data_IF_599370699761
#
_entry.id   IF_599370699761
#
_cell.length_a   1.000
_cell.length_b   1.000
_cell.length_c   1.000
_cell.angle_alpha   90.00
_cell.angle_beta   90.00
_cell.angle_gamma   90.00
#
_symmetry.space_group_name_H-M   'P 1'
#
loop_
_entity.id
_entity.type
_entity.pdbx_description
1 polymer ?
#
# COMPACT_ATOMS: atom_id res chain seq x y z
N UNK A 1 21.00 -2.35 14.39
CA UNK A 1 21.79 -2.96 13.12
C UNK A 1 21.03 -2.37 12.29
N UNK A 2 21.65 -1.60 11.24
CA UNK A 2 20.50 -1.15 9.78
C UNK A 2 21.42 -2.03 8.52
N UNK A 3 20.93 -2.51 7.52
CA UNK A 3 21.08 -2.88 6.44
C UNK A 3 21.73 -2.12 5.47
N UNK A 4 22.48 -1.93 5.01
CA UNK A 4 23.03 -1.46 3.58
C UNK A 4 22.50 -1.86 2.45
N UNK A 5 21.46 -1.29 1.36
CA UNK A 5 20.97 -1.70 0.69
C UNK A 5 22.54 -2.51 -0.52
N UNK A 6 21.57 -3.57 -1.18
CA UNK A 6 22.10 -4.31 -2.55
C UNK A 6 22.38 -3.83 -3.68
N UNK A 7 21.84 -2.64 -3.81
CA UNK A 7 21.95 -1.90 -4.92
C UNK A 7 22.84 -0.86 -4.88
N UNK A 8 23.52 -0.28 -3.68
CA UNK A 8 24.85 0.71 -3.61
C UNK A 8 24.04 1.45 -2.30
N UNK A 9 24.82 2.68 -1.76
CA UNK A 9 24.84 3.25 -0.73
C UNK A 9 23.93 4.53 -1.13
N UNK A 10 23.97 4.63 -2.25
CA UNK A 10 22.84 6.04 -2.71
C UNK A 10 21.39 4.99 -2.81
N UNK A 11 20.90 4.36 -2.99
CA UNK A 11 20.17 3.25 -3.28
C UNK A 11 18.97 4.07 -2.55
N UNK A 12 17.75 4.42 -3.42
CA UNK A 12 16.45 4.94 -2.56
C UNK A 12 15.06 3.94 -2.91
N UNK A 13 15.10 3.00 -3.63
CA UNK A 13 14.04 2.74 -4.59
C UNK A 13 14.24 0.93 -4.07
N UNK A 14 14.89 0.57 -3.59
CA UNK A 14 14.90 -0.70 -3.39
C UNK A 14 15.00 -2.02 -4.42
N UNK A 15 13.73 -3.15 -3.93
CA UNK A 15 13.50 -4.14 -4.54
C UNK A 15 12.91 -3.58 -6.00
N UNK A 16 12.17 -2.32 -6.50
CA UNK A 16 11.83 -1.96 -7.43
C UNK A 16 12.84 -1.84 -8.53
N UNK A 17 14.34 -1.70 -8.40
CA UNK A 17 15.32 -2.04 -8.94
C UNK A 17 15.86 -3.38 -9.82
N UNK A 18 14.77 -3.79 -9.61
CA UNK A 18 14.36 -5.23 -10.52
C UNK A 18 13.32 -5.28 -11.79
N UNK A 19 12.74 -3.88 -11.54
CA UNK A 19 12.19 -3.80 -12.86
C UNK A 19 13.20 -2.81 -14.18
N UNK A 20 12.90 -3.49 -15.61
CA UNK A 20 13.73 -3.38 -15.91
C UNK A 20 12.83 -3.73 -17.41
N UNK A 21 13.34 -3.53 -18.35
CA UNK A 21 12.65 -3.74 -20.00
C UNK A 21 12.17 -5.00 -20.37
N UNK A 22 13.22 -6.34 -19.81
CA UNK A 22 13.14 -7.84 -19.78
C UNK A 22 12.07 -8.35 -18.81
N UNK A 23 11.89 -7.32 -17.46
CA UNK A 23 10.96 -7.66 -16.65
C UNK A 23 9.24 -7.38 -17.17
N UNK A 24 9.60 -5.82 -17.58
CA UNK A 24 7.84 -5.60 -18.30
C UNK A 24 7.78 -6.56 -19.19
N UNK A 25 8.73 -6.75 -20.49
CA UNK A 25 7.93 -7.66 -21.34
C UNK A 25 7.85 -8.62 -21.07
N UNK A 26 8.03 -9.16 -19.85
CA UNK A 26 8.32 -10.85 -19.55
C UNK A 26 6.18 -10.80 -18.75
N UNK A 27 6.24 -9.40 -17.81
CA UNK A 27 4.87 -9.17 -17.43
C UNK A 27 3.76 -8.83 -18.54
N UNK A 28 3.80 -8.45 -19.47
CA UNK A 28 3.35 -8.33 -20.93
C UNK A 28 2.53 -9.67 -21.27
N UNK A 29 3.61 -10.71 -21.46
CA UNK A 29 2.81 -11.84 -22.00
C UNK A 29 2.38 -12.88 -21.06
N UNK A 30 1.76 -11.79 -20.00
CA UNK A 30 0.59 -12.42 -19.03
C UNK A 30 -0.28 -12.16 -19.10
N UNK A 31 -0.78 -10.95 -19.85
CA UNK A 31 -1.98 -10.79 -20.67
C UNK A 31 -2.49 -11.56 -21.38
N UNK A 32 -3.49 -12.30 -21.36
CA UNK A 32 -4.06 -13.38 -21.87
C UNK A 32 -5.54 -13.36 -22.23
N UNK A 33 -5.94 -12.50 -21.48
CA UNK A 33 -7.88 -12.43 -21.25
C UNK A 33 -8.50 -10.98 -21.72
N UNK A 34 -7.21 -9.58 -22.22
CA UNK A 34 -7.59 -8.65 -21.93
C UNK A 34 -8.52 -8.23 -21.33
N UNK A 35 -8.67 -8.65 -19.93
CA UNK A 35 -9.49 -8.18 -18.52
C UNK A 35 -8.79 -6.91 -17.94
N UNK A 36 -9.14 -5.73 -17.68
CA UNK A 36 -9.52 -5.26 -16.63
C UNK A 36 -9.57 -4.74 -15.20
N UNK A 37 -8.92 -4.31 -14.02
CA UNK A 37 -9.39 -5.12 -12.79
C UNK A 37 -9.40 -3.21 -12.24
N UNK A 38 -10.45 -2.77 -11.82
CA UNK A 38 -10.35 -1.30 -10.79
C UNK A 38 -10.09 -1.93 -9.34
N UNK A 39 -8.87 -1.92 -8.95
CA UNK A 39 -8.43 -1.96 -7.35
C UNK A 39 -8.69 -0.77 -6.42
N UNK A 40 -8.77 0.35 -6.94
CA UNK A 40 -8.50 1.37 -6.35
C UNK A 40 -9.84 1.78 -5.42
N UNK A 41 -9.82 2.02 -4.10
CA UNK A 41 -10.67 2.62 -3.32
C UNK A 41 -11.20 3.86 -4.41
N UNK A 42 -13.05 4.27 -4.29
CA UNK A 42 -13.43 5.81 -4.55
C UNK A 42 -13.17 6.21 -3.13
N UNK A 43 -12.48 7.40 -3.70
CA UNK A 43 -12.08 8.30 -2.29
C UNK A 43 -13.09 9.50 -1.96
N UNK A 44 -13.23 9.86 -1.22
CA UNK A 44 -14.81 10.67 -1.04
C UNK A 44 -14.66 11.35 -0.03
N UNK A 45 -15.60 12.65 0.49
CA UNK A 45 -15.69 13.05 2.21
C UNK A 45 -15.91 12.24 3.01
N UNK A 46 -16.55 10.79 3.04
CA UNK A 46 -17.34 10.12 3.80
C UNK A 46 -16.08 8.55 3.66
N UNK A 47 -15.21 8.80 3.44
CA UNK A 47 -14.18 7.74 3.28
C UNK A 47 -13.61 8.15 4.32
N UNK A 48 -13.67 6.40 5.33
CA UNK A 48 -12.94 6.60 6.57
C UNK A 48 -11.46 6.16 6.24
N UNK A 49 -10.36 6.79 7.61
CA UNK A 49 -9.36 6.45 8.17
C UNK A 49 -8.89 6.73 8.74
N UNK A 50 -8.37 5.47 9.57
CA UNK A 50 -7.83 4.88 10.75
C UNK A 50 -6.86 6.33 11.65
N UNK A 51 -7.23 6.62 12.72
CA UNK A 51 -7.01 7.80 13.52
C UNK A 51 -5.29 8.08 13.44
N UNK A 52 -5.08 9.82 13.22
CA UNK A 52 -5.54 10.88 13.61
C UNK A 52 -5.77 11.24 11.87
N UNK A 53 -6.10 10.15 11.04
CA UNK A 53 -5.68 10.61 9.57
C UNK A 53 -6.98 10.96 9.35
N UNK A 54 -7.39 12.21 8.59
CA UNK A 54 -8.74 12.25 8.08
C UNK A 54 -8.74 12.87 6.43
N UNK A 55 -9.52 13.08 5.69
CA UNK A 55 -9.98 13.89 4.80
C UNK A 55 -10.93 14.82 4.57
N UNK A 56 -11.07 15.77 3.57
CA UNK A 56 -11.88 16.93 3.33
C UNK A 56 -11.55 17.38 1.68
N UNK A 57 -13.37 17.00 1.15
CA UNK A 57 -12.84 17.16 -0.21
C UNK A 57 -14.42 18.02 -0.09
N UNK A 58 -14.00 19.27 -1.06
CA UNK A 58 -14.60 19.97 -1.70
C UNK A 58 -14.89 20.38 -3.03
N UNK A 59 -16.28 20.49 -3.33
CA UNK A 59 -16.44 20.87 -4.85
C UNK A 59 -16.56 22.11 -5.33
N UNK A 60 -15.65 23.03 -5.79
CA UNK A 60 -16.04 24.37 -6.29
C UNK A 60 -16.84 24.44 -7.70
N UNK A 61 -18.17 25.04 -7.48
CA UNK A 61 -18.99 24.75 -8.54
C UNK A 61 -18.76 25.91 -9.64
N UNK A 62 -19.36 26.04 -10.41
CA UNK A 62 -19.78 27.19 -11.40
C UNK A 62 -19.64 28.29 -11.04
N UNK A 63 -18.89 29.45 -11.15
CA UNK A 63 -19.08 31.03 -10.97
C UNK A 63 -18.51 30.85 -9.60
N UNK A 64 -18.05 29.98 -8.82
CA UNK A 64 -17.76 30.02 -7.31
C UNK A 64 -15.94 30.37 -7.68
N UNK A 65 -15.26 29.68 -8.49
CA UNK A 65 -13.95 29.60 -8.67
C UNK A 65 -13.06 31.29 -8.64
N UNK A 66 -12.25 31.27 -7.52
CA UNK A 66 -11.32 32.40 -7.82
C UNK A 66 -11.65 33.49 -7.95
N UNK A 67 -12.82 34.13 -7.61
CA UNK A 67 -13.94 35.47 -7.99
C UNK A 67 -13.86 36.19 -9.28
N UNK A 68 -13.66 34.54 -10.47
CA UNK A 68 -14.40 34.62 -11.45
C UNK A 68 -15.97 34.48 -11.37
N UNK A 69 -16.53 35.90 -11.65
CA UNK A 69 -17.86 36.18 -12.08
C UNK A 69 -17.83 35.43 -13.84
N UNK A 70 -19.13 35.42 -14.57
CA UNK A 70 -19.45 34.85 -15.34
C UNK A 70 -18.78 35.96 -17.19
N UNK A 71 -18.64 36.81 -16.57
CA UNK A 71 -17.52 37.80 -17.19
C UNK A 71 -15.93 37.52 -17.82
N UNK A 72 -15.34 36.30 -16.51
CA UNK A 72 -13.85 35.67 -17.02
C UNK A 72 -13.94 34.42 -18.11
N UNK A 73 -15.14 33.79 -18.06
CA UNK A 73 -15.48 32.44 -18.59
C UNK A 73 -16.97 32.59 -19.32
N UNK A 74 -17.25 33.60 -20.11
CA UNK A 74 -18.80 33.49 -20.61
C UNK A 74 -19.52 32.13 -20.97
N UNK A 75 -18.54 31.02 -21.68
CA UNK A 75 -18.75 30.06 -22.23
C UNK A 75 -18.47 28.69 -21.54
N UNK A 76 -18.11 28.68 -20.43
CA UNK A 76 -17.56 27.54 -19.71
C UNK A 76 -18.46 27.51 -18.38
N UNK A 77 -19.00 26.19 -18.04
CA UNK A 77 -19.29 25.81 -16.88
C UNK A 77 -18.11 24.17 -16.58
N UNK A 78 -17.48 24.73 -15.52
CA UNK A 78 -16.94 23.72 -14.75
C UNK A 78 -17.13 23.89 -13.09
N UNK A 79 -16.88 22.52 -12.97
CA UNK A 79 -16.49 22.42 -11.50
C UNK A 79 -15.23 21.97 -11.30
N UNK A 80 -14.74 22.14 -10.10
CA UNK A 80 -13.45 21.72 -9.65
C UNK A 80 -13.14 21.56 -8.28
N UNK A 81 -12.60 20.58 -8.25
CA UNK A 81 -12.24 19.95 -6.45
C UNK A 81 -10.79 20.34 -5.96
N UNK A 82 -11.01 20.77 -4.44
CA UNK A 82 -9.97 20.98 -3.65
C UNK A 82 -10.02 19.52 -2.76
N UNK A 83 -8.90 19.08 -2.11
CA UNK A 83 -8.62 18.15 -1.72
C UNK A 83 -7.64 18.62 -0.77
N UNK A 84 -8.13 18.68 0.92
CA UNK A 84 -7.05 18.35 2.10
C UNK A 84 -7.05 17.46 2.66
N UNK A 85 -5.94 16.68 3.22
CA UNK A 85 -6.27 14.88 3.60
C UNK A 85 -4.49 14.57 3.61
N UNK A 86 -4.60 13.44 4.24
CA UNK A 86 -3.59 12.80 4.19
C UNK A 86 -3.71 11.33 3.14
N UNK A 87 -2.57 11.31 2.39
CA UNK A 87 -2.48 10.44 0.91
C UNK A 87 -2.84 8.87 1.88
N UNK A 88 -2.84 8.94 2.90
CA UNK A 88 -2.79 7.42 3.47
C UNK A 88 -4.62 7.15 3.82
N UNK A 89 -5.25 7.71 2.93
CA UNK A 89 -6.45 7.43 2.86
C UNK A 89 -6.94 7.00 1.59
N UNK A 90 -7.49 5.41 1.48
CA UNK A 90 -8.01 5.18 0.84
C UNK A 90 -7.06 4.24 -0.03
N UNK A 91 -6.71 3.97 -1.10
CA UNK A 91 -6.29 2.64 -1.41
C UNK A 91 -4.53 3.99 -1.97
N UNK A 92 -3.72 3.50 -1.46
CA UNK A 92 -2.33 4.11 -0.85
C UNK A 92 -1.01 3.13 -1.53
N UNK A 93 0.21 3.87 -1.48
CA UNK A 93 1.24 2.70 -1.27
C UNK A 93 2.32 3.07 -0.64
N UNK A 94 2.82 2.43 0.47
CA UNK A 94 3.56 3.22 1.34
C UNK A 94 5.59 3.22 0.54
N UNK A 95 6.13 4.09 0.75
CA UNK A 95 7.96 4.49 -0.02
C UNK A 95 8.48 4.10 1.33
N UNK A 96 9.62 3.95 0.85
CA UNK A 96 10.91 3.62 1.96
C UNK A 96 11.03 4.30 2.90
N UNK A 97 10.54 5.86 3.06
CA UNK A 97 11.17 6.30 3.93
C UNK A 97 9.52 6.71 4.77
N UNK A 98 8.41 5.92 4.91
CA UNK A 98 7.41 5.33 5.19
C UNK A 98 7.75 5.41 6.79
N UNK A 99 8.17 4.24 7.27
CA UNK A 99 8.70 3.80 8.10
C UNK A 99 10.10 3.28 8.65
N UNK A 100 10.82 3.65 9.76
CA UNK A 100 12.07 3.01 10.07
C UNK A 100 11.80 2.68 11.20
N UNK A 101 12.75 2.25 12.23
CA UNK A 101 13.07 1.82 13.22
C UNK A 101 12.77 2.78 14.45
N UNK A 102 12.76 2.32 15.88
CA UNK A 102 12.13 3.21 16.87
C UNK A 102 13.88 4.69 16.79
N UNK A 103 14.79 4.18 16.84
CA UNK A 103 16.09 4.61 16.49
C UNK A 103 15.85 6.20 15.23
N UNK A 104 15.19 6.45 14.62
CA UNK A 104 14.83 6.75 13.44
C UNK A 104 15.40 6.37 11.79
N UNK A 105 15.97 5.13 11.95
CA UNK A 105 16.66 4.56 10.69
C UNK A 105 15.76 4.04 10.09
N UNK A 106 15.81 4.68 8.38
CA UNK A 106 14.93 4.20 7.92
C UNK A 106 15.87 3.39 6.75
N UNK A 107 15.06 2.88 5.19
CA UNK A 107 16.07 2.03 4.65
C UNK A 107 17.36 2.43 4.16
N UNK A 108 18.69 1.33 3.97
CA UNK A 108 19.52 2.36 3.51
C UNK A 108 20.62 2.54 4.81
N UNK A 109 19.96 2.61 5.70
CA UNK A 109 20.69 3.21 6.96
C UNK A 109 20.32 4.90 6.86
N UNK A 110 19.51 5.63 5.73
CA UNK A 110 19.78 6.07 5.93
C UNK A 110 18.48 7.12 7.16
N UNK A 111 19.34 8.36 7.72
CA UNK A 111 18.81 8.82 9.30
C UNK A 111 17.41 9.65 8.78
N UNK A 112 16.20 9.72 9.57
CA UNK A 112 15.15 10.30 9.53
C UNK A 112 15.38 11.83 9.30
N UNK A 113 16.16 12.02 10.66
CA UNK A 113 16.83 13.27 10.67
C UNK A 113 17.40 14.62 9.41
N UNK A 114 18.21 13.32 8.41
CA UNK A 114 18.97 14.15 7.82
C UNK A 114 17.96 14.62 6.55
N UNK A 115 16.67 13.92 6.10
CA UNK A 115 16.36 13.67 5.07
C UNK A 115 14.57 14.02 5.20
N UNK A 116 13.80 14.03 6.36
CA UNK A 116 12.43 14.29 6.97
C UNK A 116 12.49 15.57 7.06
N UNK A 117 11.95 16.40 5.83
CA UNK A 117 11.72 18.04 6.48
C UNK A 117 9.61 18.01 6.31
N UNK A 118 9.76 19.29 7.25
CA UNK A 118 8.10 19.46 6.54
C UNK A 118 7.75 19.72 5.57
N UNK A 119 8.44 20.25 4.90
CA UNK A 119 8.12 20.66 3.33
C UNK A 119 8.38 19.57 2.30
N UNK A 120 8.54 18.02 3.19
CA UNK A 120 8.83 17.25 2.25
C UNK A 120 9.89 16.27 2.64
N UNK A 121 9.83 15.11 1.56
CA UNK A 121 11.18 14.19 2.35
C UNK A 121 12.61 14.28 0.75
N UNK A 122 13.38 14.43 1.51
CA UNK A 122 14.48 15.17 0.48
C UNK A 122 15.33 13.31 -0.26
N UNK A 123 15.03 12.74 0.37
CA UNK A 123 15.42 10.71 0.24
C UNK A 123 14.14 10.19 0.55
N UNK A 124 14.31 9.04 -0.17
CA UNK A 124 13.16 7.52 -0.26
C UNK A 124 11.96 8.23 -0.34
N UNK A 125 11.69 9.11 -1.03
CA UNK A 125 10.45 9.77 -1.47
C UNK A 125 9.48 8.72 -2.31
N UNK A 126 8.54 8.67 -2.56
CA UNK A 126 7.59 7.48 -3.13
C UNK A 126 7.65 7.74 -5.03
N UNK A 127 8.20 9.50 -5.23
CA UNK A 127 8.21 9.54 -6.14
C UNK A 127 9.62 9.17 -7.40
N UNK A 128 10.54 8.58 -6.59
CA UNK A 128 11.50 7.78 -6.97
C UNK A 128 11.62 6.47 -7.62
N UNK A 129 10.57 5.96 -6.83
CA UNK A 129 10.05 4.76 -7.52
C UNK A 129 9.02 4.45 -8.56
N UNK A 130 10.06 3.86 -9.67
CA UNK A 130 9.10 3.56 -10.83
C UNK A 130 8.10 2.98 -11.25
N UNK A 131 7.26 3.33 -12.32
CA UNK A 131 5.93 2.59 -12.48
C UNK A 131 6.19 1.34 -12.29
N UNK A 132 5.55 0.94 -11.48
CA UNK A 132 5.58 -0.46 -11.11
C UNK A 132 4.88 -1.50 -12.39
N UNK A 133 5.55 -2.33 -13.09
CA UNK A 133 5.14 -3.28 -14.10
C UNK A 133 5.92 -4.69 -13.42
N UNK A 134 4.69 -5.32 -13.45
CA UNK A 134 5.54 -7.21 -12.94
C UNK A 134 4.48 -7.98 -12.94
N UNK A 135 4.56 -8.92 -12.53
CA UNK A 135 3.58 -10.35 -12.17
C UNK A 135 2.92 -9.88 -10.90
N UNK A 136 1.48 -9.82 -11.29
CA UNK A 136 0.84 -9.63 -9.92
C UNK A 136 0.48 -11.70 -9.20
N UNK A 137 0.59 -11.43 -8.23
CA UNK A 137 0.16 -13.08 -7.32
C UNK A 137 -0.97 -12.08 -6.51
N UNK A 138 -2.13 -13.04 -6.76
CA UNK A 138 -3.18 -13.00 -5.87
C UNK A 138 -3.31 -13.98 -5.20
N UNK A 139 -2.83 -13.95 -2.94
CA UNK A 139 -3.65 -15.55 -2.51
C UNK A 139 -5.02 -14.99 -1.83
N UNK A 140 -5.38 -15.89 -1.68
CA UNK A 140 -7.22 -15.40 -1.64
C UNK A 140 -7.29 -16.39 -0.11
N UNK A 141 -6.82 -15.21 1.15
CA UNK A 141 -6.96 -16.06 2.39
C UNK A 141 -8.35 -16.10 2.51
N UNK A 142 -9.27 -15.22 2.25
CA UNK A 142 -10.69 -15.97 2.72
C UNK A 142 -11.20 -16.72 2.18
N UNK A 143 -10.90 -17.12 0.94
CA UNK A 143 -11.51 -18.48 0.10
C UNK A 143 -10.36 -19.59 0.92
N UNK A 144 -8.85 -19.60 1.38
CA UNK A 144 -8.03 -20.57 2.14
C UNK A 144 -8.76 -20.63 3.42
N UNK A 145 -9.25 -19.85 4.25
CA UNK A 145 -10.30 -20.06 5.65
C UNK A 145 -11.51 -20.22 4.92
N UNK A 146 -12.06 -20.68 4.18
CA UNK A 146 -13.34 -21.15 3.72
C UNK A 146 -14.67 -19.81 4.50
N UNK A 147 -14.36 -18.59 4.57
CA UNK A 147 -14.90 -17.14 5.48
C UNK A 147 -15.15 -16.18 3.98
N UNK A 148 -16.58 -15.78 4.53
CA UNK A 148 -16.60 -14.30 3.32
C UNK A 148 -15.68 -13.15 3.57
N UNK A 149 -14.91 -13.29 5.13
CA UNK A 149 -13.74 -12.38 5.28
C UNK A 149 -13.11 -12.60 6.46
N UNK A 150 -12.25 -12.38 6.76
CA UNK A 150 -11.20 -12.39 7.90
C UNK A 150 -11.48 -10.80 8.99
N UNK A 151 -11.58 -10.84 10.17
CA UNK A 151 -12.28 -9.87 10.92
C UNK A 151 -11.54 -9.55 11.08
N UNK A 152 -11.84 -8.04 11.87
CA UNK A 152 -10.19 -7.26 12.44
C UNK A 152 -9.68 -8.01 13.83
N UNK A 153 -8.71 -8.12 13.77
CA UNK A 153 -7.58 -8.85 14.66
C UNK A 153 -7.65 -10.37 14.00
N UNK A 154 -7.87 -11.02 12.88
CA UNK A 154 -7.61 -12.24 12.71
C UNK A 154 -6.01 -12.24 11.59
N UNK A 155 -5.51 -13.35 11.89
CA UNK A 155 -4.45 -13.71 11.27
C UNK A 155 -3.98 -14.37 10.43
N UNK A 156 -3.08 -14.16 9.67
CA UNK A 156 -2.45 -15.41 8.62
C UNK A 156 -0.97 -15.80 8.83
N UNK A 157 -0.53 -16.64 8.69
CA UNK A 157 0.65 -17.07 8.97
C UNK A 157 1.44 -17.98 7.49
N UNK A 158 2.79 -17.80 7.86
CA UNK A 158 3.47 -18.09 6.85
C UNK A 158 3.08 -19.91 6.28
N UNK A 159 2.81 -20.35 7.62
CA UNK A 159 2.30 -22.20 7.01
C UNK A 159 0.66 -21.75 6.40
N UNK A 160 0.12 -21.07 6.55
CA UNK A 160 -0.96 -20.46 5.96
C UNK A 160 -1.41 -20.08 4.93
N UNK A 161 0.13 -18.99 3.96
CA UNK A 161 0.35 -18.75 2.94
C UNK A 161 0.55 -20.10 2.09
N UNK A 162 1.63 -20.68 2.69
CA UNK A 162 1.74 -21.84 1.63
C UNK A 162 1.28 -22.77 1.36
N UNK A 163 0.39 -22.85 2.31
CA UNK A 163 -0.64 -23.98 2.06
C UNK A 163 -2.48 -23.06 1.25
N UNK A 164 -2.60 -22.01 1.83
CA UNK A 164 -3.21 -21.43 0.29
C UNK A 164 -2.90 -20.79 -0.99
N UNK A 165 -1.59 -21.17 -1.00
CA UNK A 165 -0.72 -21.06 -2.79
C UNK A 165 -0.51 -22.13 -3.27
N UNK A 166 -0.15 -23.78 -2.21
CA UNK A 166 -0.15 -24.44 -2.70
C UNK A 166 -2.04 -25.39 -3.29
N UNK A 167 -2.76 -24.47 -2.42
CA UNK A 167 -4.17 -24.80 -2.73
C UNK A 167 -5.04 -23.95 -4.54
N UNK A 168 -4.22 -22.99 -4.56
CA UNK A 168 -4.38 -21.94 -5.47
C UNK A 168 -3.73 -22.70 -6.80
N UNK A 169 -2.30 -23.99 -6.45
CA UNK A 169 -1.46 -24.05 -7.52
C UNK A 169 -0.60 -22.69 -7.73
N UNK A 170 -0.38 -21.92 -7.11
CA UNK A 170 0.63 -20.42 -7.00
C UNK A 170 1.71 -20.77 -6.75
N UNK A 171 2.81 -19.69 -6.87
CA UNK A 171 4.03 -19.71 -6.50
C UNK A 171 4.56 -17.97 -6.19
N UNK A 172 5.09 -17.80 -5.73
CA UNK A 172 5.71 -16.71 -5.51
C UNK A 172 7.13 -16.41 -6.17
N UNK A 173 7.20 -15.43 -6.82
CA UNK A 173 8.76 -15.23 -7.75
C UNK A 173 9.42 -14.12 -7.42
N UNK A 174 10.66 -14.15 -7.39
CA UNK A 174 11.62 -12.82 -7.24
C UNK A 174 11.26 -11.75 -8.82
N UNK A 175 10.64 -10.63 -8.25
CA UNK A 175 10.68 -9.69 -9.16
C UNK A 175 8.83 -9.77 -8.77
N UNK A 176 7.86 -10.26 -8.44
CA UNK A 176 6.38 -10.26 -8.15
C UNK A 176 6.33 -8.76 -7.48
N UNK A 177 4.66 -8.76 -7.55
CA UNK A 177 4.08 -7.85 -6.78
C UNK A 177 3.48 -8.52 -5.66
N UNK A 178 3.11 -8.92 -4.76
CA UNK A 178 2.08 -9.77 -4.27
C UNK A 178 1.08 -9.03 -3.45
N UNK A 179 -0.25 -9.88 -3.94
CA UNK A 179 -1.52 -8.65 -3.08
C UNK A 179 -2.24 -10.42 -2.42
N UNK A 180 -2.93 -9.58 -0.67
CA UNK A 180 -3.51 -10.20 -0.34
C UNK A 180 -5.08 -10.26 -0.28
N UNK A 181 -5.87 -11.03 -0.43
CA UNK A 181 -7.18 -10.69 -0.22
C UNK A 181 -7.39 -11.29 0.80
N UNK A 182 -8.07 -10.48 1.52
CA UNK A 182 -9.18 -10.82 3.31
C UNK A 182 -10.17 -10.56 3.22
N UNK A 183 -11.31 -10.18 2.09
CA UNK A 183 -12.92 -9.78 2.11
C UNK A 183 -12.90 -8.55 3.22
N UNK A 184 -12.14 -8.03 4.14
CA UNK A 184 -12.64 -7.05 4.39
C UNK A 184 -12.94 -6.03 3.89
N UNK A 185 -12.51 -5.52 2.94
CA UNK A 185 -13.04 -4.22 2.54
C UNK A 185 -14.23 -4.02 1.73
N UNK A 186 -14.32 -5.37 0.91
CA UNK A 186 -15.75 -5.72 0.59
C UNK A 186 -17.12 -5.81 1.51
N UNK A 187 -16.34 -6.73 2.71
CA UNK A 187 -17.91 -7.03 3.39
C UNK A 187 -18.01 -5.59 4.40
N UNK A 188 -16.60 -4.54 4.72
CA UNK A 188 -17.05 -3.36 5.92
C UNK A 188 -17.04 -2.14 5.46
N UNK A 189 -16.03 -1.87 4.00
CA UNK A 189 -16.09 -0.41 4.17
C UNK A 189 -17.30 0.55 3.81
N UNK A 190 -18.71 -0.23 2.95
CA UNK A 190 -19.58 0.37 3.00
C UNK A 190 -20.81 0.22 3.95
N UNK A 191 -20.63 -0.86 4.60
CA UNK A 191 -21.57 -1.31 5.75
C UNK A 191 -21.22 -0.96 7.22
N UNK A 192 -20.20 -0.67 7.08
CA UNK A 192 -19.52 -0.15 8.43
C UNK A 192 -17.95 -0.08 8.90
N UNK A 193 -18.41 1.43 7.84
CA UNK A 193 -17.12 2.29 7.51
C UNK A 193 -15.80 2.53 8.98
N UNK A 194 -16.64 2.61 9.97
CA UNK A 194 -16.08 3.03 11.40
C UNK A 194 -15.71 1.68 11.85
N UNK A 195 -15.94 0.59 11.64
CA UNK A 195 -15.40 -0.85 12.19
C UNK A 195 -14.48 -0.65 11.07
N UNK A 196 -14.90 -0.38 9.93
CA UNK A 196 -13.36 -0.77 8.82
C UNK A 196 -12.05 0.00 9.39
N UNK A 197 -12.80 1.25 9.36
CA UNK A 197 -11.08 2.25 9.85
C UNK A 197 -11.14 1.87 11.18
N UNK A 198 -11.17 0.76 11.97
CA UNK A 198 -10.68 0.81 13.78
C UNK A 198 -10.05 -0.33 13.52
N UNK A 199 -9.82 -1.21 12.41
CA UNK A 199 -9.29 -2.62 12.83
C UNK A 199 -9.09 -3.10 11.26
N UNK A 200 -7.87 -4.01 10.91
CA UNK A 200 -7.50 -4.86 10.17
C UNK A 200 -7.02 -6.34 10.42
N UNK A 201 -7.65 -7.12 9.70
CA UNK A 201 -6.79 -8.54 9.58
C UNK A 201 -5.50 -8.21 8.55
N UNK A 202 -4.27 -8.77 9.30
CA UNK A 202 -3.45 -8.78 8.68
C UNK A 202 -1.84 -9.94 8.86
N UNK A 203 -1.41 -10.04 8.57
CA UNK A 203 -0.33 -11.15 8.39
C UNK A 203 0.84 -11.25 9.27
N UNK A 204 1.28 -12.21 9.96
CA UNK A 204 2.46 -12.26 10.57
C UNK A 204 3.69 -11.96 10.01
N UNK A 205 4.50 -11.68 10.98
CA UNK A 205 5.62 -11.18 10.50
C UNK A 205 6.61 -12.09 9.59
N UNK A 206 6.37 -13.73 10.01
CA UNK A 206 7.30 -14.60 9.21
C UNK A 206 6.81 -14.59 7.88
N UNK A 207 5.39 -14.48 7.30
CA UNK A 207 5.26 -14.29 5.92
C UNK A 207 5.86 -12.49 5.82
N UNK A 208 6.02 -11.75 5.98
CA UNK A 208 6.80 -10.30 5.73
C UNK A 208 8.05 -11.12 5.44
N UNK A 209 9.01 -11.92 6.29
CA UNK A 209 10.24 -11.95 5.72
C UNK A 209 10.47 -13.16 4.53
N UNK A 210 9.14 -14.05 4.45
CA UNK A 210 9.33 -15.15 3.30
C UNK A 210 9.46 -14.26 2.06
N UNK A 211 8.36 -12.71 1.98
CA UNK A 211 8.27 -12.28 0.84
C UNK A 211 9.44 -11.50 0.90
N UNK A 212 10.36 -10.44 1.62
CA UNK A 212 11.63 -10.78 1.83
C UNK A 212 12.52 -11.54 0.91
N UNK A 213 12.48 -12.41 1.67
CA UNK A 213 13.32 -13.36 1.06
C UNK A 213 13.22 -14.17 -0.21
N UNK A 214 11.99 -13.43 -0.75
CA UNK A 214 11.46 -14.04 -2.45
C UNK A 214 12.04 -12.78 -3.04
N UNK A 215 12.57 -11.66 -2.37
CA UNK A 215 13.03 -10.63 -3.15
C UNK A 215 11.89 -10.05 -4.19
N UNK A 216 10.31 -9.70 -3.41
CA UNK A 216 9.09 -9.52 -4.16
C UNK A 216 9.30 -7.59 -3.98
N UNK A 217 8.77 -7.01 -5.14
CA UNK A 217 9.08 -5.87 -5.58
C UNK A 217 7.90 -4.83 -4.59
N UNK A 218 6.78 -5.26 -4.41
CA UNK A 218 5.66 -4.58 -3.74
C UNK A 218 5.06 -5.99 -3.07
N UNK A 219 4.05 -5.71 -1.95
CA UNK A 219 2.77 -6.07 -1.17
C UNK A 219 2.04 -5.63 -0.68
N UNK A 220 0.68 -6.10 -1.36
CA UNK A 220 -0.40 -5.11 -0.75
C UNK A 220 -1.40 -6.38 -0.47
N UNK A 221 -3.05 -5.94 -0.27
CA UNK A 221 -4.07 -6.45 0.87
C UNK A 221 -4.87 -5.33 0.33
N UNK A 222 -6.14 -6.18 0.46
CA UNK A 222 -7.57 -5.75 0.57
C UNK A 222 -7.80 -4.29 2.15
N UNK A 223 -7.15 -4.13 2.92
CA UNK A 223 -6.83 -3.73 4.23
C UNK A 223 -5.97 -2.60 3.78
N UNK A 224 -6.35 -1.20 4.66
CA UNK A 224 -5.83 -0.43 5.33
C UNK A 224 -4.34 -0.43 5.75
N UNK A 225 -3.93 -1.66 6.18
CA UNK A 225 -2.60 -1.68 7.06
C UNK A 225 -2.63 -3.37 6.83
N UNK A 226 -1.32 -3.61 6.27
CA UNK A 226 -1.08 -5.10 5.95
C UNK A 226 -0.58 -5.61 7.37
N UNK A 227 -0.35 -4.87 8.45
CA UNK A 227 -0.12 -5.56 10.23
C UNK A 227 -1.90 -5.93 10.39
N UNK A 228 -1.69 -6.67 11.35
CA UNK A 228 -3.03 -7.22 12.33
C UNK A 228 -3.28 -5.99 12.60
N UNK A 229 -4.48 -5.11 13.00
CA UNK A 229 -5.14 -4.18 13.92
C UNK A 229 -6.51 -4.59 14.37
N UNK A 230 -6.70 -5.11 16.00
CA UNK A 230 -5.82 -4.28 16.97
C UNK A 230 -4.11 -5.26 16.97
N UNK A 231 -3.39 -4.04 17.28
CA UNK A 231 -1.98 -4.37 17.45
C UNK A 231 -1.60 -5.85 18.12
N UNK A 232 -0.86 -7.06 17.79
CA UNK A 232 -0.83 -8.14 18.87
C UNK A 232 0.36 -7.52 19.83
N UNK A 233 1.32 -6.85 19.85
CA UNK A 233 1.79 -6.30 21.01
C UNK A 233 2.48 -4.34 20.63
N UNK A 234 1.85 -3.83 21.69
CA UNK A 234 2.17 -2.23 22.00
C UNK A 234 3.76 -1.50 21.97
N UNK A 235 4.18 -2.77 21.98
CA UNK A 235 5.80 -2.34 21.77
C UNK A 235 6.59 -2.16 20.57
N UNK A 236 5.84 -3.05 19.91
CA UNK A 236 6.37 -3.23 18.18
C UNK A 236 4.75 -3.05 17.28
N UNK A 237 4.21 -2.15 17.62
CA UNK A 237 2.98 -2.12 16.57
C UNK A 237 2.34 -2.15 15.74
N UNK A 238 3.57 -2.39 14.84
CA UNK A 238 3.51 -2.72 12.89
C UNK A 238 4.75 -3.00 12.46
N UNK A 239 4.62 -4.54 13.02
CA UNK A 239 6.77 -5.42 12.63
C UNK A 239 6.42 -5.47 11.31
N UNK A 240 5.51 -5.64 10.69
CA UNK A 240 5.59 -6.52 9.11
C UNK A 240 5.79 -5.33 8.39
N UNK A 241 5.58 -3.67 8.80
CA UNK A 241 6.21 -2.92 8.05
C UNK A 241 7.81 -2.03 7.95
N UNK A 242 8.65 -2.53 8.90
CA UNK A 242 9.71 -1.89 8.98
C UNK A 242 10.73 -3.27 8.22
N UNK A 243 9.88 -4.51 8.06
CA UNK A 243 10.58 -5.85 7.40
C UNK A 243 10.22 -5.70 5.87
N UNK A 244 9.22 -5.15 5.77
CA UNK A 244 9.25 -4.98 4.31
C UNK A 244 10.16 -3.71 3.50
N UNK A 245 10.09 -2.32 4.49
CA UNK A 245 10.67 -1.12 3.78
C UNK A 245 12.12 -1.11 4.29
N UNK A 246 12.09 -1.15 5.76
CA UNK A 246 13.35 -0.63 5.87
C UNK A 246 14.39 -1.91 5.73
N UNK A 247 14.06 -3.56 6.05
CA UNK A 247 14.94 -3.75 6.21
C UNK A 247 15.20 -4.88 4.29
N UNK A 248 14.58 -4.26 3.76
CA UNK A 248 14.59 -5.41 2.28
C UNK A 248 14.99 -4.52 0.96
#
# INVERSE_FOLDING_TARGET
TCNKSKWGEDDEIGNANLINSESVLKASKLITKGKTYSLGLIIDKDTPAYPPRSIELTIVQPFQQYGAGEDVYPNLAANDDIFNGWFGVGSQIDGLGHIGSPEGIFYNCFDGKDFAQITGLTKLGIEKIPPLVARGVLINMADFFQVPYLDKGDTFDLEDVKKAMDNQKISVKKGDVVLFHTGWTEAKLLSEPKEWGAGAPGMMPDVALFLAEKEVIAVGADTWSLDVVPVMDEREPFPVHPILLKDN
#
